data_IF_581237693201
#
_entry.id   IF_581237693201
#
_cell.length_a   1.000
_cell.length_b   1.000
_cell.length_c   1.000
_cell.angle_alpha   90.00
_cell.angle_beta   90.00
_cell.angle_gamma   90.00
#
_symmetry.space_group_name_H-M   'P 1'
#
loop_
_entity.id
_entity.type
_entity.pdbx_description
1 polymer ?
#
# COMPACT_ATOMS: atom_id res chain seq x y z
N UNK A 1 10.55 4.70 -6.84
CA UNK A 1 9.84 4.90 -5.58
C UNK A 1 8.42 5.29 -5.57
N UNK A 2 7.59 4.79 -6.59
CA UNK A 2 6.84 5.71 -7.51
C UNK A 2 5.29 5.81 -7.05
N UNK A 3 5.39 5.75 -5.49
CA UNK A 3 3.56 5.17 -5.24
C UNK A 3 3.61 6.01 -3.63
N UNK A 4 4.44 6.26 -3.07
CA UNK A 4 4.61 7.19 -1.79
C UNK A 4 5.34 8.23 -1.78
N UNK A 5 5.42 9.28 -1.93
CA UNK A 5 6.86 9.94 -1.79
C UNK A 5 6.85 10.30 -0.38
N UNK A 6 6.07 10.15 0.75
CA UNK A 6 6.08 9.78 2.47
C UNK A 6 6.56 9.14 2.93
N UNK A 7 6.91 7.51 2.30
CA UNK A 7 7.56 6.13 2.79
C UNK A 7 8.81 6.94 3.83
N UNK A 8 8.93 6.30 4.44
CA UNK A 8 10.11 5.87 5.48
C UNK A 8 11.43 6.01 3.93
N UNK A 9 12.63 7.18 3.83
CA UNK A 9 13.58 6.93 3.01
C UNK A 9 14.75 6.03 3.41
N UNK A 10 14.79 5.56 4.68
CA UNK A 10 15.79 4.44 4.93
C UNK A 10 15.42 4.23 6.19
N UNK A 11 15.87 2.86 6.65
CA UNK A 11 15.61 2.10 7.58
C UNK A 11 15.88 2.88 9.05
N UNK A 12 14.85 2.84 10.15
CA UNK A 12 14.80 4.14 10.91
C UNK A 12 14.31 4.68 11.45
N UNK A 13 13.64 5.31 9.77
CA UNK A 13 13.00 7.21 10.31
C UNK A 13 11.56 6.51 9.91
N UNK A 14 10.69 7.20 10.05
CA UNK A 14 9.82 7.38 10.10
C UNK A 14 9.31 7.95 8.76
N UNK A 15 7.91 7.78 8.60
CA UNK A 15 7.45 8.27 7.35
C UNK A 15 5.58 8.10 7.64
N UNK A 16 4.65 8.81 6.34
CA UNK A 16 3.58 8.31 6.39
C UNK A 16 3.11 7.10 5.04
N UNK A 17 2.05 6.83 5.56
CA UNK A 17 1.34 6.12 4.52
C UNK A 17 0.02 6.45 3.94
N UNK A 18 -0.58 6.70 2.63
CA UNK A 18 -1.87 6.56 2.11
C UNK A 18 -2.59 5.53 2.35
N UNK A 19 -3.60 5.17 3.11
CA UNK A 19 -4.55 4.14 3.25
C UNK A 19 -5.73 4.73 3.16
N UNK A 20 -6.81 3.41 3.55
CA UNK A 20 -8.19 3.91 4.05
C UNK A 20 -9.19 4.42 2.62
N UNK A 21 -9.11 3.37 1.39
CA UNK A 21 -9.71 3.56 0.68
C UNK A 21 -10.66 2.53 0.43
N UNK A 22 -12.02 2.57 0.15
CA UNK A 22 -13.18 1.32 0.08
C UNK A 22 -13.19 0.45 1.23
N UNK A 23 -12.59 -0.55 1.40
CA UNK A 23 -12.76 -1.82 2.66
C UNK A 23 -11.83 -1.39 3.73
N UNK A 24 -10.64 -0.59 3.39
CA UNK A 24 -9.17 -0.53 4.04
C UNK A 24 -10.00 0.46 4.83
N UNK A 25 -11.19 1.16 4.79
CA UNK A 25 -11.28 2.55 5.54
C UNK A 25 -11.32 2.09 7.08
N UNK A 26 -11.81 0.52 7.72
CA UNK A 26 -11.67 0.56 8.77
C UNK A 26 -10.33 0.12 9.69
N UNK A 27 -9.52 -0.25 8.75
CA UNK A 27 -8.28 -0.77 9.12
C UNK A 27 -7.14 0.54 9.69
N UNK A 28 -6.49 0.01 10.94
CA UNK A 28 -5.64 1.12 11.89
C UNK A 28 -6.51 1.53 12.48
N UNK A 29 -7.52 1.94 12.71
CA UNK A 29 -8.25 2.87 14.41
C UNK A 29 -7.52 2.46 15.45
N UNK A 30 -7.13 1.18 15.59
CA UNK A 30 -6.56 1.18 16.77
C UNK A 30 -4.78 0.91 16.10
N UNK A 31 -3.86 1.43 17.31
CA UNK A 31 -2.62 1.18 16.47
C UNK A 31 -2.04 -0.12 16.71
N UNK A 32 -1.16 -0.37 15.44
CA UNK A 32 -0.85 -1.93 15.41
C UNK A 32 0.44 -1.58 14.84
N UNK A 33 1.48 -2.70 15.42
CA UNK A 33 2.40 -2.90 15.29
C UNK A 33 2.94 -4.02 13.89
N UNK A 34 3.69 -3.48 13.02
CA UNK A 34 3.77 -4.76 11.57
C UNK A 34 5.45 -3.90 11.15
N UNK A 35 6.07 -5.39 10.48
CA UNK A 35 7.39 -5.28 9.50
C UNK A 35 6.92 -4.52 8.00
N UNK A 36 7.45 -2.93 8.81
CA UNK A 36 7.50 -2.55 7.18
C UNK A 36 8.54 -3.12 5.82
N UNK A 37 7.82 -3.02 4.68
CA UNK A 37 8.51 -3.68 3.26
C UNK A 37 7.93 -1.99 2.47
N UNK A 38 9.13 -1.70 1.68
CA UNK A 38 8.90 -0.44 0.82
C UNK A 38 9.32 -0.70 -0.71
N UNK A 39 8.80 -0.92 -1.41
CA UNK A 39 8.67 -0.83 -3.16
C UNK A 39 10.00 0.07 -3.56
N UNK A 40 11.00 -0.78 -4.31
CA UNK A 40 11.64 -0.01 -5.36
C UNK A 40 12.19 -0.58 -5.95
N UNK A 41 11.66 -0.29 -7.38
CA UNK A 41 11.69 -0.94 -8.87
C UNK A 41 11.60 -2.31 -8.92
N UNK A 42 10.67 -2.97 -8.48
CA UNK A 42 10.19 -4.18 -8.55
C UNK A 42 10.73 -5.04 -7.81
N UNK A 43 11.43 -4.70 -6.21
CA UNK A 43 11.55 -5.44 -5.45
C UNK A 43 11.27 -4.56 -4.44
N UNK A 44 11.19 -5.09 -2.68
CA UNK A 44 10.98 -4.98 -1.66
C UNK A 44 11.82 -4.54 -0.92
N UNK A 45 12.15 -3.72 0.30
CA UNK A 45 13.40 -3.28 1.08
C UNK A 45 12.52 -3.18 2.44
N UNK A 46 13.23 -4.70 3.50
CA UNK A 46 12.76 -4.36 4.79
C UNK A 46 13.07 -3.04 5.43
N UNK A 47 12.25 -2.11 5.96
CA UNK A 47 12.63 -1.21 6.83
C UNK A 47 12.57 -1.04 8.18
N UNK A 48 12.31 -2.40 8.48
CA UNK A 48 11.74 -2.41 10.55
C UNK A 48 10.52 -2.48 11.07
N UNK A 49 10.05 -2.63 11.90
CA UNK A 49 9.23 -2.76 12.81
C UNK A 49 8.79 -1.46 13.53
N UNK A 50 7.46 -0.88 12.89
CA UNK A 50 6.85 0.70 12.99
C UNK A 50 5.32 -0.28 13.66
N UNK A 51 5.10 0.60 14.57
CA UNK A 51 3.72 1.39 15.31
C UNK A 51 3.00 2.56 14.10
N UNK A 52 2.17 2.29 13.43
CA UNK A 52 0.97 2.48 12.84
C UNK A 52 0.14 2.80 13.38
N UNK A 53 -0.26 4.40 12.96
CA UNK A 53 -1.21 4.91 13.96
C UNK A 53 -2.10 5.74 12.68
N UNK A 54 -2.94 5.68 12.88
CA UNK A 54 -4.63 6.57 12.09
C UNK A 54 -3.63 8.10 12.39
N UNK A 55 -3.79 9.07 11.50
CA UNK A 55 -3.87 10.51 12.01
C UNK A 55 -4.79 11.17 11.26
N UNK A 56 -4.87 12.32 11.24
CA UNK A 56 -5.81 13.68 10.71
C UNK A 56 -5.33 13.09 9.57
N UNK A 57 -6.64 13.32 8.40
CA UNK A 57 -6.58 13.00 7.15
C UNK A 57 -5.68 14.44 6.70
N UNK A 58 -4.92 14.77 5.39
CA UNK A 58 -3.94 15.74 5.01
C UNK A 58 -4.93 16.77 4.41
N UNK A 59 -4.25 17.64 4.86
CA UNK A 59 -4.41 19.22 4.68
C UNK A 59 -4.94 19.45 3.10
N UNK A 60 -5.09 20.46 2.91
CA UNK A 60 -4.85 20.97 1.56
C UNK A 60 -3.99 21.76 0.93
N UNK A 61 -2.83 21.92 2.02
CA UNK A 61 -1.16 22.35 1.86
C UNK A 61 -0.76 21.40 2.00
N UNK A 62 -0.69 20.46 2.76
CA UNK A 62 -0.23 19.22 2.77
C UNK A 62 0.00 17.97 1.08
N UNK A 63 -1.76 18.12 0.89
CA UNK A 63 -1.79 17.46 -0.40
C UNK A 63 -1.25 18.15 -1.86
N UNK A 64 -1.32 19.47 -1.39
CA UNK A 64 -0.60 20.03 -2.71
C UNK A 64 0.87 20.12 -2.46
N UNK A 65 1.62 19.98 -1.82
CA UNK A 65 2.99 19.17 -1.64
C UNK A 65 3.11 18.49 -2.08
N UNK A 66 2.10 17.29 -2.58
CA UNK A 66 2.54 16.23 -3.24
C UNK A 66 2.59 16.29 -4.53
N UNK A 67 3.62 15.32 -5.61
CA UNK A 67 3.67 15.58 -7.28
C UNK A 67 2.64 15.14 -8.08
N UNK A 68 2.97 15.48 -8.54
CA UNK A 68 1.58 15.87 -9.90
C UNK A 68 1.00 13.93 -10.31
N UNK A 69 1.80 13.04 -10.45
CA UNK A 69 1.76 11.78 -10.54
C UNK A 69 0.97 11.23 -9.91
N UNK A 70 1.26 11.89 -8.20
CA UNK A 70 0.80 10.44 -6.97
C UNK A 70 -0.48 11.22 -7.24
N UNK A 71 -0.71 12.59 -6.67
CA UNK A 71 -2.23 13.26 -7.38
C UNK A 71 -3.50 12.69 -7.93
N UNK A 72 -2.68 12.31 -8.97
CA UNK A 72 -3.26 11.69 -10.05
C UNK A 72 -3.45 10.03 -10.01
N UNK A 73 -2.99 9.60 -9.76
CA UNK A 73 -2.98 8.04 -9.24
C UNK A 73 -3.95 8.05 -8.16
N UNK A 74 -4.04 9.27 -6.71
CA UNK A 74 -4.76 8.81 -5.96
C UNK A 74 -6.01 9.15 -6.16
N UNK A 75 -6.42 10.09 -7.31
CA UNK A 75 -7.81 10.29 -7.75
C UNK A 75 -8.08 9.53 -8.53
N UNK A 76 -7.71 8.45 -8.92
CA UNK A 76 -8.24 7.37 -9.87
C UNK A 76 -8.60 6.08 -9.02
N UNK A 77 -7.64 6.13 -8.67
CA UNK A 77 -7.53 4.88 -7.38
C UNK A 77 -8.81 5.61 -6.21
N UNK A 78 -9.51 6.38 -5.44
CA UNK A 78 -10.38 6.83 -5.35
C UNK A 78 -12.06 6.74 -5.95
N UNK A 79 -11.38 7.28 -6.89
CA UNK A 79 -12.79 6.61 -8.13
C UNK A 79 -13.31 5.67 -8.36
N UNK A 80 -12.24 4.49 -8.57
CA UNK A 80 -12.66 3.12 -8.77
C UNK A 80 -12.90 2.49 -7.14
N UNK A 81 -12.05 2.75 -6.39
CA UNK A 81 -12.63 2.24 -4.81
C UNK A 81 -13.52 2.65 -3.94
N UNK A 82 -14.15 3.79 -4.53
CA UNK A 82 -15.30 4.63 -4.06
C UNK A 82 -16.61 5.11 -4.33
N UNK A 83 -16.45 3.92 -5.69
CA UNK A 83 -17.92 3.70 -6.77
C UNK A 83 -18.98 4.53 -5.83
N UNK A 84 -19.75 3.50 -4.88
CA UNK A 84 -21.04 3.80 -4.31
C UNK A 84 -20.73 5.31 -3.73
N UNK A 85 -20.38 6.15 -3.34
CA UNK A 85 -20.16 7.23 -3.14
C UNK A 85 -20.12 8.72 -4.36
N UNK A 86 -20.17 7.98 -5.27
CA UNK A 86 -20.52 9.14 -6.69
C UNK A 86 -19.75 10.25 -6.39
N UNK A 87 -18.17 9.96 -6.31
CA UNK A 87 -17.38 11.29 -6.33
C UNK A 87 -17.20 11.66 -8.14
N UNK A 88 -17.53 11.24 -8.75
CA UNK A 88 -17.50 11.64 -10.02
C UNK A 88 -16.33 10.98 -11.11
N UNK A 89 -15.90 11.94 -11.84
CA UNK A 89 -14.48 10.85 -12.29
C UNK A 89 -13.20 11.37 -11.89
N UNK A 90 -11.90 10.99 -12.24
CA UNK A 90 -11.11 11.44 -11.47
C UNK A 90 -10.52 12.70 -11.47
N UNK A 91 -10.52 13.39 -12.21
CA UNK A 91 -10.34 15.37 -12.40
C UNK A 91 -11.78 15.75 -11.28
N UNK A 92 -12.66 15.63 -11.31
CA UNK A 92 -13.80 16.09 -10.07
C UNK A 92 -12.98 15.56 -8.65
N UNK A 93 -12.66 14.21 -9.00
CA UNK A 93 -12.23 13.62 -7.63
C UNK A 93 -11.34 14.69 -7.27
N UNK A 94 -10.38 14.82 -8.03
CA UNK A 94 -9.00 15.72 -7.66
C UNK A 94 -9.53 16.92 -7.45
N UNK A 95 -10.35 17.53 -7.58
CA UNK A 95 -10.57 18.72 -7.79
C UNK A 95 -11.24 19.14 -6.44
N UNK A 96 -11.63 18.09 -5.90
CA UNK A 96 -12.42 17.75 -4.59
C UNK A 96 -11.10 18.18 -3.61
N UNK A 97 -10.12 17.15 -3.82
CA UNK A 97 -9.01 16.97 -2.98
C UNK A 97 -8.73 18.55 -2.90
N UNK A 98 -8.69 19.23 -4.13
CA UNK A 98 -7.89 20.45 -4.40
C UNK A 98 -7.92 21.87 -3.35
N UNK A 99 -10.00 21.97 -3.37
CA UNK A 99 -10.26 22.32 -2.46
C UNK A 99 -11.12 22.09 -1.60
N UNK A 100 -10.07 20.71 -0.66
CA UNK A 100 -10.41 20.38 0.76
C UNK A 100 -11.78 19.88 0.77
N UNK A 101 -12.75 19.61 -0.04
CA UNK A 101 -13.88 19.03 0.21
C UNK A 101 -13.44 17.59 0.69
N UNK A 102 -12.78 16.89 -0.16
CA UNK A 102 -12.31 15.75 0.05
C UNK A 102 -10.81 15.90 0.97
N UNK A 103 -10.85 15.18 1.76
CA UNK A 103 -9.45 14.59 2.69
C UNK A 103 -8.63 12.90 2.04
N UNK A 104 -7.55 13.18 1.85
CA UNK A 104 -6.88 11.89 2.00
C UNK A 104 -6.19 10.91 3.40
N UNK A 105 -7.00 10.02 3.66
CA UNK A 105 -6.86 9.92 4.63
C UNK A 105 -5.15 8.92 5.24
N UNK A 106 -4.91 9.10 5.95
CA UNK A 106 -3.48 8.91 6.44
C UNK A 106 -3.43 8.49 7.17
N UNK A 107 -2.17 7.46 7.38
CA UNK A 107 -1.56 7.05 8.57
C UNK A 107 0.12 6.93 9.06
N UNK A 108 0.38 7.72 10.10
CA UNK A 108 1.60 7.74 10.90
C UNK A 108 2.75 6.41 10.75
N UNK A 109 3.66 6.64 10.41
CA UNK A 109 4.65 5.12 10.60
C UNK A 109 5.77 5.66 11.53
N UNK A 110 5.55 5.15 13.31
CA UNK A 110 6.39 5.49 13.79
C UNK A 110 7.68 3.95 13.93
N UNK A 111 9.01 4.26 13.09
CA UNK A 111 9.89 2.96 13.53
C UNK A 111 9.74 3.20 15.11
N UNK A 112 9.68 1.57 15.42
CA UNK A 112 10.02 0.95 16.89
C UNK A 112 11.54 0.63 16.76
N UNK A 113 12.14 -0.08 15.85
CA UNK A 113 13.38 -0.44 15.92
C UNK A 113 13.63 -1.48 14.64
N UNK A 114 14.99 -1.90 14.57
CA UNK A 114 15.12 -2.85 13.54
C UNK A 114 15.12 -4.12 13.58
N UNK A 115 14.72 -4.88 13.73
CA UNK A 115 14.52 -6.86 14.28
C UNK A 115 15.95 -6.74 13.08
N UNK A 116 17.21 -6.80 13.95
CA UNK A 116 18.12 -8.02 13.02
C UNK A 116 17.74 -9.52 12.95
N UNK A 117 17.05 -10.11 13.80
CA UNK A 117 16.53 -11.20 13.19
C UNK A 117 16.13 -12.12 12.76
N UNK A 118 15.00 -11.46 12.48
CA UNK A 118 13.97 -11.40 11.09
C UNK A 118 14.38 -11.06 10.04
N UNK A 119 15.26 -10.23 9.84
CA UNK A 119 16.33 -8.98 9.08
C UNK A 119 16.92 -10.51 8.04
N UNK A 120 18.09 -11.30 9.35
CA UNK A 120 19.14 -12.37 8.80
C UNK A 120 17.80 -13.30 7.91
N UNK A 121 17.03 -13.74 8.74
CA UNK A 121 15.97 -15.23 8.38
C UNK A 121 15.22 -14.89 7.09
N UNK A 122 15.51 -13.34 6.50
CA UNK A 122 14.88 -12.88 5.38
C UNK A 122 16.02 -13.02 4.36
N UNK A 123 17.11 -13.09 4.50
CA UNK A 123 18.48 -13.24 3.73
C UNK A 123 18.34 -14.32 3.66
N UNK A 124 18.31 -15.56 4.47
CA UNK A 124 18.62 -17.11 4.47
C UNK A 124 17.32 -17.18 3.60
N UNK A 125 15.90 -16.79 3.84
CA UNK A 125 14.74 -17.58 2.63
C UNK A 125 15.06 -17.14 1.28
N UNK A 126 15.51 -15.72 1.24
CA UNK A 126 15.63 -15.05 0.35
C UNK A 126 16.99 -15.87 -0.81
N UNK A 127 17.98 -16.30 0.03
CA UNK A 127 19.13 -16.86 -0.41
C UNK A 127 18.53 -19.05 -0.84
N UNK A 128 18.21 -19.21 -0.16
CA UNK A 128 17.46 -20.49 -0.45
C UNK A 128 16.65 -20.56 -1.77
N UNK A 129 15.66 -19.39 -1.91
CA UNK A 129 14.63 -18.92 -3.10
C UNK A 129 15.64 -18.73 -4.64
N UNK A 130 16.88 -18.21 -4.29
CA UNK A 130 17.38 -17.78 -5.41
C UNK A 130 18.53 -18.93 -6.37
N UNK A 131 18.80 -19.61 -5.49
CA UNK A 131 19.88 -20.94 -5.34
C UNK A 131 19.05 -21.79 -6.71
N UNK A 132 18.95 -21.96 -7.46
CA UNK A 132 18.58 -22.91 -8.87
C UNK A 132 18.45 -24.49 -8.29
N UNK A 133 17.71 -24.95 -7.97
CA UNK A 133 17.22 -25.88 -7.79
C UNK A 133 18.14 -26.91 -8.77
N UNK A 134 19.09 -27.00 -8.84
CA UNK A 134 20.58 -27.81 -9.59
C UNK A 134 19.68 -29.39 -9.31
N UNK A 135 19.04 -29.54 -10.34
CA UNK A 135 18.89 -31.02 -10.66
C UNK A 135 19.98 -31.56 -11.09
N UNK A 136 21.08 -31.59 -10.01
CA UNK A 136 21.61 -32.94 -9.83
C UNK A 136 21.05 -34.26 -9.97
N UNK A 137 20.69 -34.74 -11.32
CA UNK A 137 20.13 -36.15 -11.40
C UNK A 137 21.63 -36.98 -11.34
N UNK A 138 21.79 -37.62 -10.32
CA UNK A 138 23.11 -38.47 -10.57
C UNK A 138 22.62 -39.16 -11.53
N UNK A 139 24.15 -39.06 -12.52
CA UNK A 139 24.06 -39.99 -13.55
C UNK A 139 24.24 -41.62 -13.24
N UNK A 140 23.08 -42.38 -13.49
CA UNK A 140 23.04 -43.80 -12.94
C UNK A 140 24.48 -43.74 -14.08
N UNK A 141 25.50 -45.02 -13.63
CA UNK A 141 26.59 -45.45 -14.37
C UNK A 141 25.43 -46.36 -15.58
N UNK A 142 25.98 -45.61 -16.50
CA UNK A 142 25.99 -46.56 -17.92
C UNK A 142 26.16 -48.25 -17.60
N UNK A 143 24.93 -49.22 -17.53
CA UNK A 143 25.30 -50.30 -18.20
C UNK A 143 24.14 -51.08 -19.60
N UNK A 144 25.02 -50.42 -20.84
CA UNK A 144 24.36 -50.98 -22.26
C UNK A 144 23.84 -51.71 -22.25
N UNK A 145 22.65 -51.81 -23.16
CA UNK A 145 21.52 -51.98 -24.51
C UNK A 145 21.18 -51.83 -25.46
N UNK A 146 21.41 -52.33 -27.32
CA UNK A 146 20.76 -51.22 -27.85
C UNK A 146 20.01 -52.39 -28.19
N UNK A 147 18.71 -51.97 -27.71
CA UNK A 147 17.96 -52.54 -28.63
C UNK A 147 16.83 -51.63 -29.50
N UNK A 148 17.35 -51.65 -31.08
CA UNK A 148 16.57 -51.42 -32.48
C UNK A 148 14.82 -51.92 -32.22
N UNK A 149 14.31 -50.97 -32.30
CA UNK A 149 12.42 -51.15 -32.72
C UNK A 149 12.05 -50.06 -33.51
N UNK A 150 11.52 -50.22 -34.34
CA UNK A 150 10.85 -49.96 -35.68
C UNK A 150 9.53 -48.88 -34.60
N UNK A 151 9.29 -47.81 -36.16
CA UNK A 151 8.43 -47.00 -35.78
C UNK A 151 7.45 -48.19 -37.10
N UNK A 152 6.38 -47.89 -36.46
CA UNK A 152 5.41 -48.09 -37.88
C UNK A 152 4.40 -46.58 -38.00
N UNK A 153 3.93 -46.55 -39.06
CA UNK A 153 3.58 -45.11 -39.69
C UNK A 153 1.87 -45.19 -39.41
N UNK A 154 1.31 -43.86 -39.52
CA UNK A 154 0.15 -43.38 -39.81
C UNK A 154 -0.92 -42.96 -38.55
N UNK A 155 -1.75 -41.93 -38.46
CA UNK A 155 -3.32 -41.49 -38.84
C UNK A 155 -3.15 -40.29 -39.06
N UNK A 156 -3.38 -39.52 -39.93
CA UNK A 156 -4.18 -38.75 -40.41
C UNK A 156 -5.43 -38.97 -40.07
N UNK A 157 -6.27 -37.56 -39.13
CA UNK A 157 -7.42 -36.97 -39.29
C UNK A 157 -7.60 -35.99 -39.61
N UNK A 158 -8.29 -35.70 -40.86
CA UNK A 158 -9.10 -34.30 -41.04
C UNK A 158 -10.46 -34.67 -40.27
N UNK A 159 -10.77 -33.00 -40.00
CA UNK A 159 -11.58 -32.80 -39.70
C UNK A 159 -12.24 -31.11 -39.56
N UNK A 160 -12.70 -30.94 -41.08
CA UNK A 160 -13.46 -29.95 -41.25
C UNK A 160 -14.91 -29.56 -41.37
N UNK A 161 -15.50 -28.84 -40.32
CA UNK A 161 -16.57 -28.60 -40.35
C UNK A 161 -17.06 -27.21 -40.55
N UNK A 162 -17.44 -26.98 -41.63
CA UNK A 162 -18.50 -24.81 -41.66
C UNK A 162 -19.59 -25.09 -41.09
N UNK A 163 -19.67 -24.21 -40.54
CA UNK A 163 -21.15 -23.89 -39.73
C UNK A 163 -21.68 -22.88 -40.23
N UNK A 164 -22.17 -22.43 -41.52
CA UNK A 164 -22.70 -20.68 -41.74
C UNK A 164 -23.70 -20.55 -41.10
N UNK A 165 -24.35 -19.29 -40.81
CA UNK A 165 -25.47 -18.36 -40.91
C UNK A 165 -26.61 -18.42 -40.20
N UNK A 166 -27.13 -17.49 -40.07
CA UNK A 166 -28.74 -16.69 -39.66
C UNK A 166 -28.58 -16.36 -38.40
N UNK A 167 -29.73 -15.09 -37.87
CA UNK A 167 -30.53 -14.71 -38.43
C UNK A 167 -31.10 -12.95 -37.55
N UNK A 168 -31.37 -12.21 -38.23
CA UNK A 168 -32.21 -11.56 -37.76
C UNK A 168 -33.13 -10.85 -36.82
N UNK A 169 -32.83 -9.15 -36.83
CA UNK A 169 -33.71 -8.90 -36.48
C UNK A 169 -34.35 -8.23 -34.55
N UNK A 170 -34.40 -6.93 -34.57
CA UNK A 170 -35.30 -6.16 -34.66
C UNK A 170 -35.88 -6.14 -33.15
N UNK A 171 -35.84 -5.07 -32.16
CA UNK A 171 -37.35 -4.73 -31.93
C UNK A 171 -36.90 -3.11 -31.35
N UNK A 172 -37.99 -2.44 -31.75
CA UNK A 172 -38.25 -0.92 -32.12
C UNK A 172 -38.80 -0.33 -30.35
N UNK A 173 -38.82 0.77 -30.14
CA UNK A 173 -40.01 1.23 -28.93
C UNK A 173 -39.64 1.20 -27.49
N UNK A 174 -39.37 2.36 -26.66
CA UNK A 174 -39.83 3.78 -26.67
C UNK A 174 -39.37 4.73 -25.66
N UNK A 175 -39.51 6.01 -26.73
CA UNK A 175 -39.23 6.82 -25.90
C UNK A 175 -40.54 7.37 -24.85
N UNK A 176 -40.20 7.73 -23.51
CA UNK A 176 -41.15 8.90 -22.60
C UNK A 176 -40.59 9.96 -22.55
N UNK A 177 -41.23 10.77 -23.45
CA UNK A 177 -40.98 12.49 -22.95
C UNK A 177 -41.33 12.49 -21.56
N UNK A 178 -40.69 13.31 -20.49
CA UNK A 178 -41.05 13.62 -19.47
C UNK A 178 -41.04 15.45 -19.86
N UNK A 179 -42.17 15.85 -18.97
CA UNK A 179 -42.44 17.72 -19.71
C UNK A 179 -41.54 18.13 -18.74
N UNK A 180 -40.85 19.41 -19.43
CA UNK A 180 -40.60 20.92 -19.22
C UNK A 180 -41.53 21.31 -18.54
N UNK A 181 -41.29 22.08 -16.71
CA UNK A 181 -41.72 22.96 -16.25
C UNK A 181 -41.18 23.51 -15.71
N UNK A 182 -41.32 24.66 -16.11
CA UNK A 182 -41.25 26.12 -15.95
C UNK A 182 -41.23 26.93 -14.32
N UNK A 183 -40.32 27.58 -13.84
CA UNK A 183 -40.41 28.75 -12.95
C UNK A 183 -40.25 28.11 -11.29
N UNK A 184 -39.08 28.67 -10.74
CA UNK A 184 -38.69 30.13 -9.82
C UNK A 184 -38.02 30.09 -9.13
N UNK A 185 -36.95 31.09 -8.92
CA UNK A 185 -36.17 31.46 -7.97
C UNK A 185 -36.59 31.24 -6.50
N UNK A 186 -36.27 30.54 -5.68
CA UNK A 186 -36.23 31.06 -3.80
C UNK A 186 -34.78 31.37 -3.47
N UNK A 187 -34.96 32.67 -2.83
CA UNK A 187 -34.17 33.42 -1.63
C UNK A 187 -33.33 32.70 -1.19
N UNK A 188 -32.21 33.48 -0.72
CA UNK A 188 -30.72 33.22 -0.63
C UNK A 188 -31.01 33.94 0.87
N UNK A 189 -31.67 32.72 1.95
CA UNK A 189 -30.87 33.26 3.07
C UNK A 189 -29.25 32.90 3.85
N UNK A 190 -28.42 33.75 3.78
CA UNK A 190 -27.64 33.23 4.81
C UNK A 190 -27.45 34.47 6.31
N UNK A 191 -28.08 33.32 7.18
CA UNK A 191 -28.13 33.32 8.18
C UNK A 191 -27.22 32.38 9.12
N UNK A 192 -26.19 32.54 9.35
CA UNK A 192 -25.42 32.80 10.53
C UNK A 192 -25.30 31.56 11.51
N UNK A 193 -24.09 30.78 11.42
CA UNK A 193 -23.83 30.16 12.18
C UNK A 193 -22.35 30.30 12.98
N UNK A 194 -22.07 31.01 13.69
CA UNK A 194 -20.96 31.85 14.20
C UNK A 194 -20.96 31.08 15.65
N UNK A 195 -20.02 29.94 15.31
CA UNK A 195 -19.67 28.90 17.04
C UNK A 195 -18.09 29.05 16.50
N UNK A 196 -17.28 29.48 17.43
CA UNK A 196 -16.15 29.40 18.00
C UNK A 196 -14.62 28.57 17.28
N UNK A 197 -13.65 29.26 16.49
CA UNK A 197 -12.47 29.65 16.62
C UNK A 197 -12.30 30.27 18.39
N UNK A 198 -11.64 29.06 19.05
CA UNK A 198 -11.26 29.41 20.00
C UNK A 198 -10.12 28.65 20.50
N UNK A 199 -8.66 29.03 20.94
CA UNK A 199 -7.46 28.21 21.65
C UNK A 199 -6.97 27.19 20.78
N UNK A 200 -6.24 27.22 19.80
CA UNK A 200 -4.36 26.62 19.93
C UNK A 200 -3.40 28.21 19.72
N UNK A 201 -3.06 28.58 20.54
CA UNK A 201 -1.81 29.64 20.30
C UNK A 201 -1.23 29.49 21.77
N UNK A 202 0.24 29.29 22.06
CA UNK A 202 0.99 28.88 23.22
C UNK A 202 1.06 27.59 23.56
N UNK A 203 2.37 26.71 22.25
CA UNK A 203 2.83 25.88 23.38
C UNK A 203 4.24 25.97 22.17
N UNK A 204 4.73 26.96 22.09
CA UNK A 204 6.23 26.74 21.74
C UNK A 204 7.06 28.18 22.17
N UNK A 205 7.85 28.02 23.09
CA UNK A 205 9.05 28.87 23.82
C UNK A 205 8.60 28.18 25.36
N UNK A 206 9.77 27.35 25.64
CA UNK A 206 10.60 26.95 26.65
C UNK A 206 11.41 25.71 26.72
N UNK A 207 12.46 25.80 25.14
CA UNK A 207 13.18 24.84 25.52
C UNK A 207 14.26 25.58 26.25
N UNK A 208 14.76 24.95 27.82
CA UNK A 208 16.42 25.07 28.27
C UNK A 208 17.45 24.64 27.47
N UNK A 209 18.20 25.35 26.79
CA UNK A 209 19.78 25.10 26.20
C UNK A 209 20.35 24.04 27.25
N UNK A 210 20.90 23.24 26.59
CA UNK A 210 21.78 22.11 27.19
C UNK A 210 23.21 22.99 27.34
N UNK A 211 22.81 23.47 28.86
CA UNK A 211 24.35 23.57 29.56
C UNK A 211 24.99 22.15 29.55
N UNK A 212 26.20 22.37 29.39
CA UNK A 212 27.42 21.33 29.44
C UNK A 212 27.20 20.34 31.12
N UNK A 213 27.66 19.55 30.90
CA UNK A 213 28.12 18.67 31.78
C UNK A 213 29.63 17.84 31.61
N UNK A 214 30.45 17.89 32.46
CA UNK A 214 31.89 16.89 32.21
C UNK A 214 31.57 15.47 32.12
N UNK A 215 32.70 15.00 31.76
CA UNK A 215 33.17 13.82 32.00
C UNK A 215 33.70 13.13 33.35
N UNK A 216 32.97 12.34 33.62
CA UNK A 216 33.97 11.58 34.46
C UNK A 216 33.95 9.65 34.36
N UNK A 217 34.79 9.00 34.25
CA UNK A 217 35.08 7.79 34.15
C UNK A 217 34.51 6.66 35.23
N UNK A 218 33.51 5.56 35.24
CA UNK A 218 33.53 4.60 36.24
C UNK A 218 33.33 3.42 35.85
N UNK A 219 34.77 2.68 35.83
CA UNK A 219 34.97 1.27 35.51
C UNK A 219 34.12 0.90 36.70
N UNK A 220 33.57 -0.30 36.25
CA UNK A 220 33.60 -1.27 37.23
C UNK A 220 32.59 -2.93 36.71
N UNK A 221 33.25 -3.94 36.35
CA UNK A 221 32.76 -5.28 36.63
C UNK A 221 31.64 -5.64 36.07
N UNK A 222 31.87 -7.13 35.12
CA UNK A 222 31.23 -8.07 35.23
C UNK A 222 30.47 -8.78 36.23
N UNK A 223 29.19 -9.43 35.46
CA UNK A 223 28.70 -10.40 36.42
C UNK A 223 27.76 -11.31 35.91
N UNK A 224 28.83 -13.00 34.76
CA UNK A 224 27.91 -13.57 34.38
C UNK A 224 27.24 -14.43 35.25
N UNK A 225 25.81 -14.84 35.21
CA UNK A 225 25.11 -15.73 35.91
C UNK A 225 24.47 -16.66 34.92
N UNK A 226 24.93 -17.88 35.31
CA UNK A 226 24.17 -19.30 34.08
C UNK A 226 23.29 -19.52 35.71
N UNK A 227 22.33 -20.54 35.87
CA UNK A 227 22.22 -21.86 36.76
C UNK A 227 21.82 -22.86 35.28
N UNK A 228 22.37 -24.10 35.25
CA UNK A 228 22.18 -25.34 36.02
C UNK A 228 21.01 -25.89 35.46
N UNK A 229 21.56 -27.11 35.11
CA UNK A 229 20.96 -28.39 35.09
C UNK A 229 21.05 -29.14 36.14
N UNK A 230 19.29 -29.46 35.86
CA UNK A 230 19.34 -30.30 36.76
C UNK A 230 18.87 -31.70 36.01
N UNK A 231 19.86 -32.63 36.08
CA UNK A 231 19.28 -34.24 35.59
C UNK A 231 18.34 -35.15 36.34
N UNK A 232 17.65 -35.94 36.17
CA UNK A 232 16.99 -36.80 36.86
C UNK A 232 15.66 -37.35 35.80
#
# INVERSE_FOLDING_TARGET
>A
MDHNPWAPTKPGKHGFLQVGLGQDRARFNTPEVRHVFVGAGGHFKYHGKYEITRVDPLSVAEWNTLPEKVKRSYSVTTSIKEKHKKHGNPEQVREKYDKGTLFAPCVFLKCIEFDMEFYNDLVIAATAFVQPKSTFVPASPTESSPQKRKRPASREVNGDAAGEKSSAARNKKARPSVPELDSSPEEIDVTKTRRKSARISQMARNSPAPTGYDSDGGVSSALTYLPAREDD
#
